data_IF_041648638635
#
_entry.id   IF_041648638635
#
_cell.length_a   1.000
_cell.length_b   1.000
_cell.length_c   1.000
_cell.angle_alpha   90.00
_cell.angle_beta   90.00
_cell.angle_gamma   90.00
#
_symmetry.space_group_name_H-M   'P 1'
#
loop_
_entity.id
_entity.type
_entity.pdbx_description
1 polymer ?
#
# COMPACT_ATOMS: atom_id res chain seq x y z
N UNK A 1 -14.54 -7.21 -15.21
CA UNK A 1 -14.20 -8.24 -13.91
C UNK A 1 -13.60 -7.22 -13.28
N UNK A 2 -14.06 -7.17 -11.84
CA UNK A 2 -14.06 -6.52 -10.63
C UNK A 2 -11.95 -6.93 -10.64
N UNK A 3 -11.24 -5.63 -10.13
CA UNK A 3 -9.99 -5.39 -9.88
C UNK A 3 -9.75 -5.96 -8.08
N UNK A 4 -8.69 -6.62 -7.69
CA UNK A 4 -8.80 -7.13 -6.05
C UNK A 4 -9.11 -5.89 -5.56
N UNK A 5 -8.85 -4.62 -5.63
CA UNK A 5 -9.42 -3.47 -5.36
C UNK A 5 -10.66 -3.15 -5.19
N UNK A 6 -10.98 -3.07 -5.76
CA UNK A 6 -12.79 -3.51 -6.93
C UNK A 6 -13.19 -4.20 -5.91
N UNK A 7 -12.92 -5.58 -5.79
CA UNK A 7 -13.55 -6.54 -5.11
C UNK A 7 -13.36 -6.00 -3.33
N UNK A 8 -12.14 -5.84 -3.11
CA UNK A 8 -12.24 -5.33 -1.46
C UNK A 8 -13.06 -4.20 -1.41
N UNK A 9 -13.03 -2.95 -2.29
CA UNK A 9 -14.24 -1.88 -1.73
C UNK A 9 -15.96 -2.02 -1.93
N UNK A 10 -16.32 -3.16 -2.78
CA UNK A 10 -17.38 -3.86 -2.71
C UNK A 10 -18.11 -4.35 -1.19
N UNK A 11 -17.56 -5.53 -1.37
CA UNK A 11 -17.20 -6.76 0.01
C UNK A 11 -17.60 -5.38 1.55
N UNK A 12 -16.51 -4.10 1.80
CA UNK A 12 -16.67 -3.44 2.62
C UNK A 12 -18.14 -2.15 2.43
N UNK A 13 -18.36 -2.63 1.02
CA UNK A 13 -19.68 -1.45 0.95
C UNK A 13 -19.03 0.04 0.69
N UNK A 14 -17.67 0.00 0.47
CA UNK A 14 -17.14 1.55 0.61
C UNK A 14 -17.97 2.58 -0.28
N UNK A 15 -18.07 3.56 0.46
CA UNK A 15 -18.80 4.65 -0.44
C UNK A 15 -17.27 5.50 -1.16
N UNK A 16 -17.70 5.39 -2.66
CA UNK A 16 -16.57 5.71 -3.61
C UNK A 16 -16.51 7.16 -3.02
N UNK A 17 -17.21 7.91 -3.40
CA UNK A 17 -17.40 9.52 -3.47
C UNK A 17 -16.71 9.96 -2.39
N UNK A 18 -17.47 9.53 -0.93
CA UNK A 18 -16.66 9.91 -0.24
C UNK A 18 -15.19 10.12 0.13
N UNK A 19 -14.61 8.51 -0.10
CA UNK A 19 -13.36 7.97 -0.57
C UNK A 19 -12.53 9.31 -1.53
N UNK A 20 -13.55 9.63 -2.50
CA UNK A 20 -12.98 10.62 -3.58
C UNK A 20 -12.46 11.78 -3.37
N UNK A 21 -13.55 12.51 -2.25
CA UNK A 21 -13.76 13.80 -1.86
C UNK A 21 -12.47 13.51 -0.64
N UNK A 22 -12.55 12.65 0.00
CA UNK A 22 -11.31 13.01 1.28
C UNK A 22 -9.83 12.57 0.67
N UNK A 23 -9.44 12.40 -0.06
CA UNK A 23 -8.42 11.72 -0.84
C UNK A 23 -7.71 12.94 -2.10
N UNK A 24 -8.76 13.07 -2.65
CA UNK A 24 -8.44 13.94 -3.94
C UNK A 24 -8.09 12.97 -5.12
N UNK A 25 -8.54 12.00 -5.09
CA UNK A 25 -8.60 10.61 -6.22
C UNK A 25 -9.75 10.95 -7.08
N UNK A 26 -9.64 11.27 -8.28
CA UNK A 26 -11.67 11.34 -8.98
C UNK A 26 -12.18 9.99 -8.86
N UNK A 27 -13.54 10.20 -9.16
CA UNK A 27 -14.56 8.84 -9.08
C UNK A 27 -14.14 8.17 -10.34
N UNK A 28 -13.56 9.09 -11.43
CA UNK A 28 -13.33 8.51 -12.76
C UNK A 28 -12.13 7.50 -12.61
N UNK A 29 -10.89 7.91 -12.00
CA UNK A 29 -9.79 7.24 -11.66
C UNK A 29 -9.85 6.01 -10.39
N UNK A 30 -10.81 6.29 -9.69
CA UNK A 30 -11.24 5.31 -8.73
C UNK A 30 -12.38 4.06 -8.81
N UNK A 31 -12.55 4.57 -10.27
CA UNK A 31 -13.15 3.45 -11.34
C UNK A 31 -12.93 3.24 -11.86
N UNK A 32 -11.79 3.33 -12.58
CA UNK A 32 -11.03 2.57 -13.64
C UNK A 32 -9.59 1.54 -12.40
N UNK A 33 -9.33 2.31 -11.47
CA UNK A 33 -8.96 1.26 -10.24
C UNK A 33 -9.57 0.15 -10.06
N UNK A 34 -10.88 0.33 -9.76
CA UNK A 34 -11.78 -1.20 -9.35
C UNK A 34 -12.40 -2.02 -10.32
N UNK A 35 -12.50 -1.75 -11.94
CA UNK A 35 -12.85 -2.15 -13.00
C UNK A 35 -12.28 -2.68 -13.95
N UNK A 36 -11.02 -1.66 -14.21
CA UNK A 36 -9.82 -2.08 -15.35
C UNK A 36 -8.75 -2.96 -14.80
N UNK A 37 -8.35 -3.57 -15.44
CA UNK A 37 -7.13 -4.85 -15.27
C UNK A 37 -5.92 -4.18 -15.77
N UNK A 38 -6.30 -3.15 -16.35
CA UNK A 38 -5.04 -2.02 -17.34
C UNK A 38 -5.01 -0.89 -16.19
N UNK A 39 -5.26 -0.26 -15.39
CA UNK A 39 -5.60 0.62 -15.09
C UNK A 39 -4.43 0.25 -13.64
N UNK A 40 -3.16 0.35 -13.53
CA UNK A 40 -1.97 0.46 -12.98
C UNK A 40 -2.32 1.12 -11.38
N UNK A 41 -2.13 0.70 -10.12
CA UNK A 41 -2.69 0.96 -8.70
C UNK A 41 -1.15 1.59 -8.36
N UNK A 42 -0.87 2.56 -8.03
CA UNK A 42 0.60 3.67 -7.86
C UNK A 42 0.33 3.18 -5.85
N UNK A 43 1.16 3.10 -5.40
CA UNK A 43 1.26 2.97 -3.82
C UNK A 43 0.73 4.09 -3.38
N UNK A 44 0.93 5.64 -3.72
CA UNK A 44 0.37 6.62 -3.66
C UNK A 44 -0.79 6.72 -3.32
N UNK A 45 -1.50 6.09 -4.25
CA UNK A 45 -2.98 5.85 -4.43
C UNK A 45 -3.31 4.90 -3.57
N UNK A 46 -2.97 3.97 -3.42
CA UNK A 46 -3.45 2.73 -2.61
C UNK A 46 -3.35 3.05 -1.29
N UNK A 47 -2.24 3.81 -0.50
CA UNK A 47 -2.41 3.85 0.47
C UNK A 47 -3.69 5.05 1.47
N UNK A 48 -4.15 6.38 0.92
CA UNK A 48 -4.88 6.97 0.73
C UNK A 48 -6.16 6.29 0.59
N UNK A 49 -6.60 5.46 -0.35
CA UNK A 49 -7.92 4.86 -0.21
C UNK A 49 -8.27 3.34 0.22
N UNK A 50 -6.71 3.10 0.76
CA UNK A 50 -7.05 1.71 1.79
C UNK A 50 -7.42 2.55 3.02
N UNK A 51 -7.16 3.24 3.44
CA UNK A 51 -7.13 3.89 5.36
C UNK A 51 -8.62 4.06 4.97
N UNK A 52 -8.72 5.06 3.90
CA UNK A 52 -9.85 5.46 4.30
C UNK A 52 -11.38 4.54 4.24
N UNK A 53 -11.17 3.54 2.93
CA UNK A 53 -12.00 2.37 3.13
C UNK A 53 -11.92 1.67 4.60
N UNK A 54 -10.86 1.33 4.94
CA UNK A 54 -10.75 0.60 6.10
C UNK A 54 -11.46 1.28 7.47
N UNK A 55 -11.10 2.78 7.84
CA UNK A 55 -11.90 3.59 8.59
C UNK A 55 -13.35 3.82 8.44
N UNK A 56 -14.12 3.50 7.06
CA UNK A 56 -15.42 3.12 7.07
C UNK A 56 -16.38 1.89 7.30
N UNK A 57 -15.39 0.70 7.02
CA UNK A 57 -15.70 -0.76 7.45
C UNK A 57 -15.36 -0.47 9.08
N UNK A 58 -15.02 -0.03 9.56
CA UNK A 58 -14.61 0.07 11.11
C UNK A 58 -13.39 -0.89 11.37
N UNK A 59 -12.46 -0.99 10.53
CA UNK A 59 -11.27 -1.67 10.60
C UNK A 59 -9.90 -0.67 11.56
N UNK A 60 -9.47 -1.58 12.20
CA UNK A 60 -8.36 -0.60 13.29
C UNK A 60 -7.04 -1.05 12.22
N UNK A 61 -5.99 0.06 12.75
CA UNK A 61 -4.87 0.31 12.29
C UNK A 61 -4.21 -1.38 11.96
N UNK A 62 -4.23 -1.85 13.42
CA UNK A 62 -3.66 -3.44 13.62
C UNK A 62 -3.95 -4.12 11.72
N UNK A 63 -5.10 -3.75 11.49
CA UNK A 63 -6.22 -4.77 10.51
C UNK A 63 -5.34 -4.11 9.02
N UNK A 64 -4.63 -2.74 9.26
CA UNK A 64 -4.37 -2.89 8.29
C UNK A 64 -3.62 -3.64 6.80
N UNK A 65 -2.91 -4.30 7.63
CA UNK A 65 -1.82 -5.90 6.48
C UNK A 65 -2.71 -6.85 6.48
N UNK A 66 -3.82 -6.79 6.99
CA UNK A 66 -4.83 -8.02 6.27
C UNK A 66 -5.47 -7.63 5.50
N UNK A 67 -5.75 -6.32 5.19
CA UNK A 67 -6.35 -5.80 4.17
C UNK A 67 -5.62 -5.71 2.85
N UNK A 68 -4.61 -5.23 3.33
CA UNK A 68 -3.56 -5.37 2.67
C UNK A 68 -3.30 -6.52 1.55
N UNK A 69 -3.36 -7.59 2.59
CA UNK A 69 -3.39 -8.93 1.64
C UNK A 69 -4.55 -9.65 1.08
N UNK A 70 -5.93 -8.74 1.01
CA UNK A 70 -6.92 -8.66 0.20
C UNK A 70 -6.80 -8.33 -0.92
N UNK A 71 -5.70 -7.46 -1.25
CA UNK A 71 -5.90 -6.36 -2.48
C UNK A 71 -4.12 -7.01 -3.43
N UNK A 72 -3.17 -7.10 -2.86
CA UNK A 72 -2.23 -7.43 -3.30
C UNK A 72 -1.68 -9.56 -2.80
N UNK A 73 -2.30 -9.88 -3.84
CA UNK A 73 -2.19 -11.59 -3.54
C UNK A 73 -0.40 -11.77 -3.87
N UNK A 74 -0.20 -13.20 -3.47
CA UNK A 74 1.02 -13.88 -3.43
C UNK A 74 2.30 -12.88 -2.43
N UNK A 75 2.36 -12.23 -1.63
CA UNK A 75 3.34 -11.34 -0.67
C UNK A 75 4.14 -12.42 -0.01
N UNK A 76 5.32 -12.21 -0.23
CA UNK A 76 6.50 -13.61 0.19
C UNK A 76 7.07 -12.37 1.74
N UNK A 77 6.80 -12.80 2.32
CA UNK A 77 7.11 -11.85 3.82
C UNK A 77 8.78 -12.41 4.18
N UNK A 78 9.53 -11.66 4.84
CA UNK A 78 10.66 -12.14 4.82
C UNK A 78 11.68 -12.78 3.59
N UNK A 79 11.50 -12.91 2.87
CA UNK A 79 12.47 -13.62 1.87
C UNK A 79 13.81 -12.70 1.48
N UNK A 80 14.03 -11.22 1.47
CA UNK A 80 15.24 -11.19 1.48
C UNK A 80 16.05 -11.05 3.35
N UNK A 81 15.45 -10.83 4.31
CA UNK A 81 15.87 -11.14 5.93
C UNK A 81 16.00 -12.30 5.96
N UNK A 82 15.11 -13.33 5.49
CA UNK A 82 15.69 -14.75 5.46
C UNK A 82 16.17 -15.02 4.52
N UNK A 83 17.17 -14.68 3.77
CA UNK A 83 18.28 -15.31 2.95
C UNK A 83 19.20 -14.86 3.90
N UNK A 84 19.31 -14.11 4.66
CA UNK A 84 20.78 -13.89 5.61
C UNK A 84 20.47 -14.25 7.04
N UNK A 85 19.95 -15.22 7.51
CA UNK A 85 19.53 -16.15 8.72
C UNK A 85 21.22 -16.87 9.01
N UNK A 86 21.69 -17.15 7.79
CA UNK A 86 22.66 -18.42 8.17
C UNK A 86 24.27 -17.43 8.15
N UNK A 87 23.91 -15.86 8.23
CA UNK A 87 25.11 -14.87 8.94
C UNK A 87 25.01 -14.63 10.19
N UNK A 88 26.30 -14.42 10.56
CA UNK A 88 26.38 -13.70 11.90
C UNK A 88 25.59 -12.50 12.82
N UNK A 89 25.11 -12.65 13.67
CA UNK A 89 23.65 -11.23 13.86
C UNK A 89 25.05 -9.86 13.21
N UNK A 90 26.06 -9.68 13.35
CA UNK A 90 26.42 -8.11 13.15
C UNK A 90 26.55 -8.34 11.04
N UNK A 91 26.65 -9.68 10.42
CA UNK A 91 26.45 -9.54 9.23
C UNK A 91 25.41 -9.17 9.03
N UNK A 92 24.21 -10.09 9.33
CA UNK A 92 22.78 -9.57 9.46
C UNK A 92 22.42 -8.27 9.37
N UNK A 93 23.31 -7.66 10.07
CA UNK A 93 22.89 -6.14 10.10
C UNK A 93 23.64 -5.34 8.99
N UNK A 94 24.62 -6.03 8.65
CA UNK A 94 25.07 -4.76 7.47
C UNK A 94 24.57 -5.28 6.14
N UNK A 95 24.22 -6.73 6.21
CA UNK A 95 23.57 -7.21 4.68
C UNK A 95 22.58 -6.63 4.71
N UNK A 96 21.56 -6.82 5.66
CA UNK A 96 20.33 -5.79 5.78
C UNK A 96 20.37 -4.41 5.40
N UNK A 97 21.26 -3.60 5.36
CA UNK A 97 21.25 -2.29 4.64
C UNK A 97 22.32 -2.08 3.47
N UNK A 98 22.94 -3.20 3.52
CA UNK A 98 23.66 -3.31 2.24
C UNK A 98 23.82 -3.90 0.61
N UNK A 99 22.03 -4.39 0.56
CA UNK A 99 21.72 -5.28 0.10
C UNK A 99 22.26 -4.19 -1.65
N UNK A 100 22.82 -5.21 -2.46
CA UNK A 100 22.51 -4.20 -3.91
C UNK A 100 20.96 -4.55 -4.68
N UNK A 101 20.69 -3.14 -5.18
CA UNK A 101 19.64 -3.16 -5.75
C UNK A 101 19.23 -4.22 -6.52
N UNK A 102 19.82 -4.55 -6.92
CA UNK A 102 19.61 -5.78 -8.18
C UNK A 102 18.92 -7.03 -7.35
N UNK A 103 19.90 -7.49 -6.32
CA UNK A 103 19.54 -8.48 -5.24
C UNK A 103 17.77 -8.14 -4.70
N UNK A 104 17.25 -6.59 -4.10
CA UNK A 104 16.31 -6.96 -3.52
C UNK A 104 15.53 -6.58 -5.10
N UNK A 105 15.94 -6.52 -6.05
CA UNK A 105 14.63 -6.19 -7.15
C UNK A 105 14.41 -7.81 -7.66
N UNK A 106 15.25 -8.55 -7.76
CA UNK A 106 15.25 -10.20 -7.82
C UNK A 106 14.11 -10.68 -6.75
N UNK A 107 14.22 -10.82 -5.92
CA UNK A 107 13.71 -10.97 -4.65
C UNK A 107 12.18 -11.12 -4.51
N UNK A 108 12.12 -9.78 -4.66
CA UNK A 108 10.82 -8.87 -4.79
C UNK A 108 9.66 -9.20 -6.12
N UNK A 109 10.47 -9.90 -6.95
CA UNK A 109 9.99 -9.99 -8.62
C UNK A 109 9.93 -8.51 -9.57
N UNK A 110 10.34 -7.30 -8.67
CA UNK A 110 10.43 -6.05 -9.62
C UNK A 110 11.05 -6.07 -10.95
N UNK A 111 10.39 -5.09 -11.72
CA UNK A 111 11.30 -5.23 -12.78
C UNK A 111 13.02 -4.71 -12.83
N UNK A 112 13.92 -5.43 -13.62
CA UNK A 112 15.63 -4.86 -13.82
C UNK A 112 15.44 -3.50 -13.64
N UNK A 113 16.31 -2.97 -12.71
CA UNK A 113 17.02 -1.71 -13.00
C UNK A 113 15.85 -0.72 -12.58
N UNK A 114 14.62 -0.87 -11.54
CA UNK A 114 13.63 -0.37 -11.83
C UNK A 114 13.36 0.60 -10.12
N UNK A 115 14.01 0.63 -9.26
CA UNK A 115 14.52 1.14 -8.22
C UNK A 115 16.26 2.18 -8.68
N UNK A 116 16.86 2.04 -9.37
CA UNK A 116 17.45 2.95 -9.16
C UNK A 116 16.54 3.98 -10.72
N UNK A 117 15.82 4.00 -11.78
CA UNK A 117 14.41 4.90 -12.43
C UNK A 117 14.18 5.25 -11.39
N UNK A 118 13.71 4.55 -10.43
CA UNK A 118 12.63 5.65 -9.43
C UNK A 118 13.30 6.69 -8.80
N UNK A 119 14.51 6.04 -8.31
CA UNK A 119 15.68 7.36 -7.72
C UNK A 119 16.24 8.05 -8.72
N UNK A 120 16.01 8.03 -9.65
CA UNK A 120 16.87 8.90 -11.05
C UNK A 120 15.56 10.02 -11.17
N UNK A 121 14.58 9.71 -11.69
CA UNK A 121 13.56 10.03 -12.06
C UNK A 121 12.33 10.31 -11.05
N UNK A 122 12.06 12.08 -10.08
CA UNK A 122 10.95 12.13 -9.26
C UNK A 122 9.59 12.00 -9.76
N UNK A 123 9.69 11.93 -11.35
CA UNK A 123 7.79 11.92 -11.44
C UNK A 123 7.62 9.99 -11.96
N UNK A 124 8.57 9.18 -11.83
CA UNK A 124 8.47 7.63 -11.68
C UNK A 124 7.47 7.59 -10.12
N UNK A 125 6.56 6.70 -10.41
CA UNK A 125 5.88 6.16 -9.31
C UNK A 125 6.08 4.78 -9.45
N UNK A 126 6.33 4.24 -7.77
CA UNK A 126 5.94 2.78 -7.66
C UNK A 126 4.90 2.31 -7.77
N UNK A 127 4.37 1.02 -8.44
CA UNK A 127 3.10 0.24 -8.00
C UNK A 127 2.97 0.12 -6.41
N UNK A 128 1.69 -0.03 -5.77
CA UNK A 128 1.39 -0.89 -4.57
C UNK A 128 2.14 -1.91 -4.64
N UNK A 129 1.91 -2.51 -5.45
CA UNK A 129 2.80 -4.01 -5.48
C UNK A 129 4.42 -4.14 -5.24
N UNK A 130 4.81 -3.24 -6.07
CA UNK A 130 6.51 -2.76 -5.94
C UNK A 130 6.91 -2.76 -4.63
N UNK A 131 5.89 -1.65 -3.92
CA UNK A 131 5.87 -1.12 -2.77
C UNK A 131 5.67 -2.11 -1.24
N UNK A 132 4.48 -2.53 -1.29
CA UNK A 132 4.19 -3.47 -0.69
C UNK A 132 5.31 -4.62 -0.64
N UNK A 133 5.86 -5.49 -1.39
CA UNK A 133 6.76 -6.91 -1.83
C UNK A 133 8.08 -6.15 -1.14
N UNK A 134 8.49 -4.90 -1.45
CA UNK A 134 9.45 -4.30 -0.74
C UNK A 134 9.25 -4.42 0.75
N UNK A 135 8.21 -3.88 1.41
CA UNK A 135 7.98 -3.79 2.88
C UNK A 135 7.79 -5.10 3.57
N UNK A 136 7.10 -6.23 2.59
CA UNK A 136 7.25 -7.25 3.35
C UNK A 136 8.58 -8.11 2.91
N UNK A 137 9.39 -7.64 1.97
CA UNK A 137 10.64 -8.31 1.91
C UNK A 137 11.44 -8.20 2.70
N UNK A 138 11.70 -6.45 3.04
CA UNK A 138 12.28 -6.47 4.39
C UNK A 138 12.15 -6.51 5.82
N UNK A 139 10.49 -7.24 6.16
CA UNK A 139 9.85 -7.19 6.91
C UNK A 139 9.86 -5.67 7.71
N UNK A 140 9.35 -4.72 6.83
CA UNK A 140 9.10 -3.30 7.31
C UNK A 140 7.04 -3.46 7.99
N UNK A 141 7.08 -3.02 8.33
CA UNK A 141 5.12 -2.23 8.99
C UNK A 141 4.94 -1.49 7.81
N UNK A 142 4.30 -1.85 6.90
CA UNK A 142 3.46 -1.06 5.58
C UNK A 142 2.58 0.00 6.40
N UNK A 143 2.13 -0.11 7.25
CA UNK A 143 1.17 1.46 7.74
C UNK A 143 2.18 2.16 7.78
N UNK A 144 2.89 1.76 8.88
CA UNK A 144 3.83 2.95 9.44
C UNK A 144 4.98 3.43 8.51
N UNK A 145 5.50 2.33 7.70
CA UNK A 145 6.09 2.51 5.98
C UNK A 145 5.36 3.88 5.24
N UNK A 146 3.98 3.52 4.89
CA UNK A 146 3.44 4.52 4.72
C UNK A 146 2.96 5.70 4.86
N UNK A 147 2.53 5.54 6.30
CA UNK A 147 2.52 6.90 7.37
C UNK A 147 3.75 7.83 7.00
N UNK A 148 5.23 7.11 7.08
CA UNK A 148 6.29 7.63 6.88
C UNK A 148 6.89 8.65 5.53
N UNK A 149 6.33 8.01 4.60
CA UNK A 149 7.04 8.36 3.39
C UNK A 149 5.36 9.23 2.91
N UNK A 150 4.28 8.75 2.49
CA UNK A 150 2.90 9.72 2.22
C UNK A 150 2.37 10.44 3.30
N UNK A 151 2.66 10.56 4.43
CA UNK A 151 2.02 11.55 5.28
C UNK A 151 0.54 10.84 6.31
N UNK A 152 0.50 10.95 7.03
CA UNK A 152 -0.88 10.74 8.05
C UNK A 152 -1.87 11.47 7.23
N UNK A 153 -2.63 10.50 7.39
CA UNK A 153 -4.46 11.23 7.30
C UNK A 153 -5.52 11.29 8.16
N UNK A 154 -5.61 12.64 8.11
CA UNK A 154 -6.28 13.03 9.55
C UNK A 154 -7.83 12.65 9.09
N UNK A 155 -8.58 12.02 9.24
CA UNK A 155 -10.22 11.23 9.23
C UNK A 155 -10.52 11.81 10.35
N UNK A 156 -11.75 13.28 10.20
CA UNK A 156 -12.56 14.06 11.05
C UNK A 156 -13.72 13.54 10.70
N UNK A 157 -14.53 12.76 12.02
CA UNK A 157 -15.64 12.24 11.59
C UNK A 157 -16.75 13.63 11.62
N UNK A 158 -17.16 13.50 10.40
CA UNK A 158 -18.38 14.32 9.69
C UNK A 158 -19.66 14.26 11.23
N UNK A 159 -19.44 15.38 12.19
CA UNK A 159 -20.27 15.56 13.24
C UNK A 159 -21.43 15.76 12.03
N UNK A 160 -22.45 15.40 11.34
CA UNK A 160 -23.38 15.64 10.76
C UNK A 160 -24.68 16.17 11.99
N UNK A 161 -24.65 17.05 11.93
CA UNK A 161 -25.63 18.34 13.10
C UNK A 161 -26.89 16.99 13.34
N UNK A 162 -26.93 16.40 14.59
CA UNK A 162 -28.51 15.81 15.25
C UNK A 162 -29.05 17.97 15.57
N UNK A 163 -29.88 17.87 14.39
CA UNK A 163 -30.87 19.03 14.66
C UNK A 163 -31.85 18.15 15.49
N UNK A 164 -31.76 18.28 16.67
CA UNK A 164 -32.89 18.18 18.01
C UNK A 164 -34.09 19.21 17.28
N UNK A 165 -34.80 18.72 16.89
CA UNK A 165 -36.13 19.25 17.26
C UNK A 165 -36.91 19.08 18.71
N UNK A 166 -36.92 20.20 18.66
CA UNK A 166 -37.76 21.05 19.82
C UNK A 166 -39.28 20.78 19.16
#
# INVERSE_FOLDING_TARGET
MKTPLGEYLEKHKSNRAKISSMIGVSEDRLNALSNENTAILYADELYPILYVANFYAGKTEEQFDDSVSEIILNRNKGIIINSLNDLSPSAQLFAKYTQSKNVIETAIGMPKNKISKLIADPKKRATADEVIKFCDGMELDILQTFKSIYGDINLTQDKTNVKDKD
#
